data_IF_345279611309
#
_entry.id   IF_345279611309
#
_cell.length_a   1.000
_cell.length_b   1.000
_cell.length_c   1.000
_cell.angle_alpha   90.00
_cell.angle_beta   90.00
_cell.angle_gamma   90.00
#
_symmetry.space_group_name_H-M   'P 1'
#
loop_
_entity.id
_entity.type
_entity.pdbx_description
1 polymer ?
#
# COMPACT_ATOMS: atom_id res chain seq x y z
N UNK A 1 -3.20 -7.42 3.01
CA UNK A 1 -3.99 -6.98 1.86
C UNK A 1 -5.16 -7.00 2.63
N UNK A 2 -5.45 -5.44 2.39
CA UNK A 2 -6.31 -4.52 2.76
C UNK A 2 -7.87 -4.53 1.46
N UNK A 3 -9.06 -4.77 1.71
CA UNK A 3 -10.12 -4.72 0.62
C UNK A 3 -11.11 -3.50 1.24
N UNK A 4 -11.24 -2.66 -0.13
CA UNK A 4 -12.40 -1.72 0.13
C UNK A 4 -13.43 -2.35 -1.20
N UNK A 5 -14.69 -2.40 -0.65
CA UNK A 5 -16.37 -2.90 -1.59
C UNK A 5 -17.10 -1.71 -1.74
N UNK A 6 -17.46 -1.61 -2.83
CA UNK A 6 -18.13 -0.50 -3.58
C UNK A 6 -19.69 -1.02 -3.73
N UNK A 7 -20.32 -0.63 -4.10
CA UNK A 7 -21.31 -1.25 -4.94
C UNK A 7 -21.59 -0.06 -5.78
N UNK A 8 -22.45 -0.37 -6.68
CA UNK A 8 -23.12 0.72 -8.09
C UNK A 8 -24.41 -0.02 -8.14
N UNK A 9 -25.20 1.34 -8.40
CA UNK A 9 -26.45 0.71 -9.27
C UNK A 9 -26.60 0.04 -10.97
N UNK A 10 -26.88 -1.03 -10.92
CA UNK A 10 -26.50 -1.35 -12.44
C UNK A 10 -27.74 -0.73 -13.85
N UNK A 11 -28.08 0.27 -13.12
CA UNK A 11 -29.14 1.32 -13.80
C UNK A 11 -28.64 2.53 -14.31
N UNK A 12 -27.18 2.55 -13.20
CA UNK A 12 -26.40 3.81 -14.01
C UNK A 12 -25.42 3.17 -15.62
N UNK A 13 -24.99 4.56 -16.68
CA UNK A 13 -24.16 4.01 -17.27
C UNK A 13 -22.93 3.09 -16.88
N UNK A 14 -22.97 2.04 -18.03
CA UNK A 14 -21.73 1.51 -17.62
C UNK A 14 -20.27 2.44 -17.77
N UNK A 15 -20.25 3.66 -18.30
CA UNK A 15 -19.23 4.81 -18.25
C UNK A 15 -18.96 5.59 -16.98
N UNK A 16 -20.28 5.42 -15.94
CA UNK A 16 -20.23 6.32 -14.99
C UNK A 16 -19.72 5.36 -13.57
N UNK A 17 -19.88 4.10 -13.85
CA UNK A 17 -19.40 3.24 -13.25
C UNK A 17 -17.94 3.05 -12.79
N UNK A 18 -17.42 2.58 -14.66
CA UNK A 18 -16.20 2.83 -15.23
C UNK A 18 -15.59 4.30 -14.55
N UNK A 19 -15.82 5.77 -14.74
CA UNK A 19 -15.31 6.29 -14.27
C UNK A 19 -14.88 6.15 -12.66
N UNK A 20 -16.18 6.37 -11.85
CA UNK A 20 -16.08 6.00 -10.57
C UNK A 20 -15.20 5.26 -9.87
N UNK A 21 -14.85 4.16 -10.85
CA UNK A 21 -13.72 2.85 -10.65
C UNK A 21 -12.56 3.24 -10.70
N UNK A 22 -12.38 4.39 -11.58
CA UNK A 22 -11.25 5.14 -12.09
C UNK A 22 -10.61 5.90 -11.13
N UNK A 23 -11.57 6.78 -10.92
CA UNK A 23 -11.31 7.78 -10.02
C UNK A 23 -10.69 7.37 -8.63
N UNK A 24 -11.87 6.36 -7.97
CA UNK A 24 -11.41 5.33 -6.92
C UNK A 24 -9.86 4.78 -7.04
N UNK A 25 -9.73 4.14 -7.50
CA UNK A 25 -8.21 3.45 -8.25
C UNK A 25 -7.19 5.29 -7.79
N UNK A 26 -7.19 5.80 -8.84
CA UNK A 26 -6.58 6.74 -8.60
C UNK A 26 -6.20 7.22 -6.91
N UNK A 27 -7.34 7.61 -6.54
CA UNK A 27 -7.64 8.27 -5.02
C UNK A 27 -6.95 7.28 -4.01
N UNK A 28 -7.03 6.01 -4.08
CA UNK A 28 -6.25 4.77 -3.29
C UNK A 28 -4.34 5.05 -3.66
N UNK A 29 -4.35 4.96 -4.79
CA UNK A 29 -2.69 4.50 -5.19
C UNK A 29 -2.48 6.39 -4.98
N UNK A 30 -2.77 7.55 -4.73
CA UNK A 30 -2.29 8.47 -4.49
C UNK A 30 -2.22 8.70 -2.61
N UNK A 31 -2.95 8.07 -2.12
CA UNK A 31 -3.19 8.02 -0.28
C UNK A 31 -2.03 6.83 -0.22
N UNK A 32 -1.43 5.82 -0.88
CA UNK A 32 -0.59 4.62 -0.52
C UNK A 32 0.81 5.21 -1.17
N UNK A 33 0.64 6.20 -2.11
CA UNK A 33 1.84 6.79 -2.70
C UNK A 33 2.36 8.38 -1.69
N UNK A 34 1.29 8.79 -1.15
CA UNK A 34 1.46 9.31 0.49
C UNK A 34 2.51 8.83 1.62
N UNK A 35 2.16 7.82 1.91
CA UNK A 35 2.21 6.85 2.58
C UNK A 35 3.80 6.63 2.22
N UNK A 36 4.50 5.87 1.49
CA UNK A 36 5.60 5.35 1.44
C UNK A 36 6.67 6.45 1.00
N UNK A 37 6.16 7.66 0.39
CA UNK A 37 6.99 8.65 0.26
C UNK A 37 7.50 9.35 1.57
N UNK A 38 6.04 9.27 2.78
CA UNK A 38 7.03 9.48 3.68
C UNK A 38 8.02 8.60 4.83
N UNK A 39 7.91 7.22 4.39
CA UNK A 39 8.67 6.56 4.86
C UNK A 39 9.72 6.23 3.96
N UNK A 40 10.12 6.72 2.48
CA UNK A 40 10.97 6.47 2.26
C UNK A 40 12.12 7.53 2.48
N UNK A 41 11.84 8.83 2.57
CA UNK A 41 12.06 9.81 3.28
C UNK A 41 12.64 10.05 4.57
N UNK A 42 12.23 9.24 5.38
CA UNK A 42 12.27 8.35 6.40
C UNK A 42 13.74 7.61 6.83
N UNK A 43 13.54 6.70 5.75
CA UNK A 43 14.62 5.67 5.72
C UNK A 43 16.00 6.26 5.07
N UNK A 44 15.58 7.51 3.93
CA UNK A 44 16.92 7.63 3.47
C UNK A 44 18.13 8.38 4.37
N UNK A 45 17.09 9.09 5.26
CA UNK A 45 17.72 10.23 6.59
C UNK A 45 18.51 9.45 7.14
N UNK A 46 17.43 8.22 7.51
CA UNK A 46 18.16 7.04 8.82
C UNK A 46 19.52 6.82 8.32
N UNK A 47 19.62 6.54 7.00
CA UNK A 47 20.42 5.53 6.47
C UNK A 47 22.12 6.54 5.78
N UNK A 48 21.75 7.85 5.69
CA UNK A 48 22.97 8.57 5.59
C UNK A 48 23.37 8.83 7.36
N UNK A 49 22.06 8.89 8.34
CA UNK A 49 23.39 8.73 9.72
C UNK A 49 23.89 7.90 9.89
N UNK A 50 23.77 6.42 10.09
CA UNK A 50 23.94 4.84 9.99
C UNK A 50 25.23 4.76 9.34
N UNK A 51 25.50 5.37 7.87
CA UNK A 51 26.89 5.86 6.95
C UNK A 51 27.67 6.94 7.89
N UNK A 52 27.22 7.74 7.81
CA UNK A 52 28.02 8.84 8.93
C UNK A 52 28.46 7.65 10.20
N UNK A 53 27.73 7.40 10.74
CA UNK A 53 28.68 6.73 12.08
C UNK A 53 29.20 5.39 12.25
N UNK A 54 29.45 5.06 10.28
CA UNK A 54 30.38 3.60 10.37
C UNK A 54 29.12 2.63 11.29
N UNK A 55 28.22 2.41 11.03
CA UNK A 55 27.06 1.78 11.33
C UNK A 55 26.75 1.07 10.10
N UNK A 56 27.45 0.16 9.13
CA UNK A 56 27.43 -0.71 8.18
C UNK A 56 25.98 -1.33 8.04
N UNK A 57 26.20 -2.22 9.27
CA UNK A 57 25.21 -3.17 9.62
C UNK A 57 23.75 -2.80 9.61
N UNK A 58 23.64 -1.75 10.34
CA UNK A 58 22.14 -0.85 10.19
C UNK A 58 21.68 -0.19 8.87
N UNK A 59 22.87 0.48 8.38
CA UNK A 59 22.99 0.87 7.01
C UNK A 59 22.36 0.11 6.01
N UNK A 60 22.82 -1.56 5.87
CA UNK A 60 22.23 -2.55 5.12
C UNK A 60 20.90 -2.91 5.50
N UNK A 61 20.33 -3.01 6.38
CA UNK A 61 18.94 -3.39 7.24
C UNK A 61 18.14 -2.82 6.73
N UNK A 62 18.49 -1.06 6.49
CA UNK A 62 17.73 -0.09 6.78
C UNK A 62 17.96 0.07 4.65
N UNK A 63 18.54 -0.56 3.77
CA UNK A 63 18.69 -0.40 2.71
C UNK A 63 17.91 -1.08 1.73
N UNK A 64 17.77 -2.99 2.56
CA UNK A 64 17.08 -3.90 2.50
C UNK A 64 15.61 -3.20 2.67
N UNK A 65 15.35 -3.03 3.84
CA UNK A 65 13.65 -2.65 4.37
C UNK A 65 13.05 -1.20 3.03
N UNK A 66 13.95 -0.80 2.97
CA UNK A 66 13.95 0.76 1.58
C UNK A 66 13.30 -0.09 -0.03
N UNK A 67 14.27 -0.61 -0.46
CA UNK A 67 14.35 -1.34 -1.14
C UNK A 67 13.19 -2.44 -1.33
N UNK A 68 12.64 -3.32 -0.52
CA UNK A 68 11.39 -3.89 -0.27
C UNK A 68 10.13 -3.03 -0.19
N UNK A 69 10.17 -1.56 0.30
CA UNK A 69 8.86 -0.56 0.63
C UNK A 69 8.77 -0.12 -1.22
N UNK A 70 10.02 0.51 -2.19
CA UNK A 70 10.08 0.36 -3.20
C UNK A 70 9.14 -0.45 -3.70
N UNK A 71 9.97 -1.63 -4.17
CA UNK A 71 9.00 -3.06 -4.47
C UNK A 71 7.62 -2.95 -4.83
N UNK A 72 7.13 -2.91 -3.32
CA UNK A 72 5.53 -2.91 -3.30
C UNK A 72 5.02 -1.73 -4.07
N UNK A 73 5.56 -0.55 -3.59
CA UNK A 73 4.53 0.78 -4.45
C UNK A 73 4.97 0.80 -5.57
N UNK A 74 5.93 0.08 -6.60
CA UNK A 74 6.18 0.40 -8.24
C UNK A 74 5.54 -1.45 -8.61
N UNK A 75 5.09 -1.92 -7.83
CA UNK A 75 4.34 -3.56 -7.80
C UNK A 75 3.11 -2.93 -9.03
N UNK A 76 3.23 -3.62 -10.05
CA UNK A 76 1.74 -3.98 -11.08
C UNK A 76 0.42 -4.35 -10.46
N UNK A 77 0.95 -5.07 -9.04
CA UNK A 77 -0.25 -5.52 -8.35
C UNK A 77 -0.49 -5.67 -7.08
N UNK A 78 -0.42 -3.71 -7.16
CA UNK A 78 -0.14 -3.08 -5.85
C UNK A 78 -1.70 -2.71 -5.68
N UNK A 79 -2.55 -2.72 -6.47
CA UNK A 79 -4.13 -2.90 -6.75
C UNK A 79 -4.74 -3.24 -7.63
N UNK A 80 -4.97 -4.44 -7.03
CA UNK A 80 -6.22 -5.22 -8.09
C UNK A 80 -7.65 -4.74 -8.14
N UNK A 81 -7.96 -4.86 -8.92
CA UNK A 81 -9.55 -4.64 -9.11
C UNK A 81 -10.48 -5.98 -9.27
N UNK A 82 -11.45 -6.10 -9.00
CA UNK A 82 -12.50 -7.26 -9.14
C UNK A 82 -13.80 -6.65 -9.21
N UNK A 83 -14.68 -6.91 -10.59
CA UNK A 83 -15.76 -6.44 -10.68
C UNK A 83 -16.59 -7.85 -11.01
N UNK A 84 -17.85 -7.71 -10.14
CA UNK A 84 -18.84 -8.69 -9.99
C UNK A 84 -20.09 -8.02 -10.15
N UNK A 85 -21.35 -9.36 -10.53
CA UNK A 85 -22.77 -8.77 -10.00
C UNK A 85 -22.98 -9.15 -8.76
N UNK A 86 -24.02 -8.65 -8.43
CA UNK A 86 -24.63 -8.77 -6.52
C UNK A 86 -26.05 -8.43 -6.73
N UNK A 87 -26.42 -9.20 -6.13
CA UNK A 87 -27.99 -9.04 -5.43
C UNK A 87 -28.44 -8.67 -4.15
N UNK A 88 -29.68 -7.63 -3.99
CA UNK A 88 -30.10 -7.47 -2.51
C UNK A 88 -31.48 -7.24 -3.23
N UNK A 89 -32.31 -7.94 -2.39
CA UNK A 89 -33.42 -7.84 -2.03
C UNK A 89 -34.27 -6.97 -3.35
N UNK A 90 -34.29 -7.46 -4.89
CA UNK A 90 -34.58 -7.39 -5.57
C UNK A 90 -34.20 -6.34 -6.77
N UNK A 91 -33.12 -5.86 -6.24
CA UNK A 91 -31.70 -4.71 -6.82
C UNK A 91 -30.28 -5.41 -7.23
N UNK A 92 -29.94 -5.13 -8.48
CA UNK A 92 -28.92 -5.70 -8.96
C UNK A 92 -27.86 -4.45 -8.99
N UNK A 93 -27.01 -5.14 -8.17
CA UNK A 93 -25.88 -3.88 -8.19
C UNK A 93 -24.41 -4.43 -8.86
N UNK A 94 -23.52 -3.77 -9.62
CA UNK A 94 -22.00 -4.02 -9.44
C UNK A 94 -21.45 -3.61 -8.66
N UNK A 95 -21.02 -4.98 -7.75
CA UNK A 95 -19.90 -4.99 -6.41
C UNK A 95 -18.42 -4.68 -7.34
N UNK A 96 -17.89 -3.64 -6.68
CA UNK A 96 -16.30 -3.41 -7.32
C UNK A 96 -15.75 -3.75 -6.33
N UNK A 97 -14.62 -4.76 -5.77
CA UNK A 97 -13.47 -4.74 -4.90
C UNK A 97 -12.08 -3.88 -5.03
N UNK A 98 -11.85 -2.83 -4.41
CA UNK A 98 -10.06 -2.60 -4.84
C UNK A 98 -9.19 -4.25 -3.78
N UNK A 99 -8.59 -4.53 -4.20
CA UNK A 99 -7.37 -5.17 -3.14
C UNK A 99 -6.25 -4.84 -3.14
N UNK A 100 -5.85 -4.04 -2.43
CA UNK A 100 -4.31 -3.37 -1.77
C UNK A 100 -3.85 -3.99 -1.45
N UNK A 101 -2.32 -4.61 -2.20
CA UNK A 101 -1.50 -5.70 -1.73
C UNK A 101 -0.44 -4.47 -0.62
N UNK A 102 -0.75 -4.18 0.31
CA UNK A 102 0.16 -3.87 1.48
C UNK A 102 1.13 -3.93 1.90
N UNK A 103 1.78 -5.01 1.75
CA UNK A 103 2.97 -5.99 2.26
C UNK A 103 3.18 -7.32 1.32
N UNK A 104 4.62 -7.45 1.38
CA UNK A 104 4.99 -9.00 0.95
C UNK A 104 5.89 -9.53 1.98
N UNK A 105 6.09 -10.68 0.90
CA UNK A 105 7.06 -11.82 1.84
C UNK A 105 8.03 -10.84 2.47
N UNK A 106 8.99 -10.35 1.62
CA UNK A 106 10.14 -9.56 2.52
C UNK A 106 9.30 -8.56 3.17
N UNK A 107 8.44 -7.65 3.29
CA UNK A 107 8.27 -6.93 4.17
C UNK A 107 7.21 -7.61 5.62
N UNK A 108 6.76 -8.82 5.37
CA UNK A 108 6.33 -9.37 6.33
C UNK A 108 7.57 -9.75 7.21
N UNK A 109 9.10 -10.31 6.70
CA UNK A 109 9.91 -10.36 7.51
C UNK A 109 10.58 -9.71 8.62
N UNK A 110 10.09 -8.41 8.08
CA UNK A 110 10.33 -7.27 9.56
C UNK A 110 9.34 -6.76 9.87
N UNK A 111 7.40 -7.56 9.56
CA UNK A 111 6.87 -7.04 10.37
C UNK A 111 6.20 -5.76 9.82
N UNK A 112 6.28 -5.25 8.87
CA UNK A 112 5.76 -4.02 7.99
C UNK A 112 4.75 -4.09 6.97
N UNK A 113 3.43 -3.68 7.05
CA UNK A 113 2.46 -3.66 6.16
C UNK A 113 1.88 -2.30 6.63
N UNK A 114 2.20 -1.69 4.95
CA UNK A 114 1.60 -0.65 4.44
C UNK A 114 0.25 -0.32 4.86
N UNK A 115 -0.70 -1.31 5.00
CA UNK A 115 -2.36 -1.28 6.22
C UNK A 115 -1.79 -0.12 7.36
N UNK A 116 -1.11 -0.74 7.84
CA UNK A 116 -1.12 0.61 9.41
C UNK A 116 -0.94 1.86 9.07
N UNK A 117 -1.03 2.52 9.77
CA UNK A 117 -0.47 4.11 9.92
C UNK A 117 0.76 4.21 9.33
N UNK A 118 1.30 5.25 9.51
CA UNK A 118 2.93 5.73 9.11
C UNK A 118 3.65 5.45 10.10
N UNK A 119 3.69 6.24 11.59
CA UNK A 119 3.75 5.87 12.33
C UNK A 119 4.48 4.76 12.97
N UNK A 120 3.32 3.82 13.11
CA UNK A 120 3.37 2.33 13.81
C UNK A 120 4.33 1.79 12.79
N UNK A 121 4.22 2.28 10.94
CA UNK A 121 4.98 1.36 10.06
C UNK A 121 6.91 2.03 10.54
N UNK A 122 6.55 3.39 10.90
CA UNK A 122 8.19 3.60 11.44
C UNK A 122 8.81 2.99 12.71
N UNK A 123 8.08 2.62 13.70
CA UNK A 123 7.97 2.72 14.85
C UNK A 123 8.74 1.05 14.76
N UNK A 124 8.01 0.48 13.45
CA UNK A 124 7.90 -1.14 13.10
C UNK A 124 9.40 -1.43 12.65
N UNK A 125 9.86 -0.27 11.48
CA UNK A 125 11.62 -0.19 10.95
C UNK A 125 12.02 -0.10 12.03
N UNK A 126 11.73 0.86 12.73
CA UNK A 126 13.01 0.66 14.11
C UNK A 126 13.33 -0.17 15.25
N UNK A 127 12.37 -0.60 15.11
CA UNK A 127 12.87 -1.75 15.76
C UNK A 127 13.29 -3.00 15.13
N UNK A 128 13.31 -3.16 13.71
CA UNK A 128 14.14 -3.87 13.13
C UNK A 128 16.07 -3.65 13.07
N UNK A 129 15.60 -2.17 12.67
CA UNK A 129 17.21 -1.49 12.66
C UNK A 129 18.28 -1.56 14.23
N UNK A 130 17.59 -1.16 15.26
CA UNK A 130 18.00 -1.33 16.55
C UNK A 130 18.02 -2.79 17.07
N UNK A 131 17.52 -3.65 16.53
CA UNK A 131 17.41 -5.63 17.06
C UNK A 131 18.62 -6.58 16.15
#
# INVERSE_FOLDING_TARGET
MKKFVEQYDIRMSPDRIRMATQFRKEHLREFYRYKVIAIERYLIARLEEEKYNNDFDKASKIDKILSSIIGIADSTDFIKIEESIAYDNEREFQRVVFEINTTNIELARFGIDLENDTFNIIKAIENQINS
#
